data_IF_438523179428
#
_entry.id   IF_438523179428
#
_cell.length_a   1.000
_cell.length_b   1.000
_cell.length_c   1.000
_cell.angle_alpha   90.00
_cell.angle_beta   90.00
_cell.angle_gamma   90.00
#
_symmetry.space_group_name_H-M   'P 1'
#
loop_
_entity.id
_entity.type
_entity.pdbx_description
1 polymer ?
#
# COMPACT_ATOMS: atom_id res chain seq x y z
N UNK A 1 -13.68 -6.12 42.90
CA UNK A 1 -12.49 -6.19 42.70
C UNK A 1 -11.54 -5.85 41.70
N UNK A 2 -11.64 -6.94 40.92
CA UNK A 2 -10.98 -6.77 39.42
C UNK A 2 -10.59 -5.40 38.22
N UNK A 3 -11.95 -4.52 39.08
CA UNK A 3 -11.94 -3.42 37.84
C UNK A 3 -11.26 -2.01 38.69
N UNK A 4 -11.23 -1.87 40.29
CA UNK A 4 -10.46 -1.19 40.78
C UNK A 4 -9.06 -1.33 40.77
N UNK A 5 -8.49 -2.55 40.51
CA UNK A 5 -7.01 -3.02 39.82
C UNK A 5 -6.21 -2.46 38.56
N UNK A 6 -7.68 -2.65 37.86
CA UNK A 6 -7.59 -1.70 36.43
C UNK A 6 -6.67 0.04 36.60
N UNK A 7 -7.65 0.62 37.57
CA UNK A 7 -8.04 1.87 37.21
C UNK A 7 -6.61 2.38 38.31
N UNK A 8 -5.71 1.59 38.86
CA UNK A 8 -4.40 2.12 39.84
C UNK A 8 -3.49 1.20 39.34
N UNK A 9 -3.25 0.71 38.41
CA UNK A 9 -2.20 -0.05 37.23
C UNK A 9 -1.24 1.33 36.43
N UNK A 10 -0.61 1.62 37.19
CA UNK A 10 0.34 2.12 35.96
C UNK A 10 -0.02 2.25 34.30
N UNK A 11 -0.33 2.43 33.86
CA UNK A 11 -0.59 2.50 32.19
C UNK A 11 1.28 2.89 31.71
N UNK A 12 1.56 1.57 31.33
CA UNK A 12 3.09 1.91 30.25
C UNK A 12 2.32 2.00 29.27
N UNK A 13 3.21 3.10 28.69
CA UNK A 13 3.13 3.57 27.25
C UNK A 13 3.51 2.69 26.24
N UNK A 14 2.63 2.47 24.97
CA UNK A 14 3.63 1.95 23.80
C UNK A 14 4.75 2.08 23.39
N UNK A 15 6.11 1.25 22.89
CA UNK A 15 6.99 1.26 22.19
C UNK A 15 6.40 2.53 21.02
N UNK A 16 7.30 3.30 20.83
CA UNK A 16 6.90 5.01 19.73
C UNK A 16 8.90 4.37 18.81
N UNK A 17 9.60 4.00 19.50
CA UNK A 17 10.88 3.34 18.96
C UNK A 17 11.09 3.31 17.45
N UNK A 18 11.27 3.57 16.11
CA UNK A 18 10.90 3.31 14.46
C UNK A 18 12.06 2.24 14.42
N UNK A 19 13.37 2.22 14.97
CA UNK A 19 14.39 1.18 14.94
C UNK A 19 13.85 -0.10 15.58
N UNK A 20 13.06 -0.14 17.09
CA UNK A 20 12.75 -1.36 17.36
C UNK A 20 11.74 -2.45 16.89
N UNK A 21 11.79 -3.73 16.52
CA UNK A 21 11.08 -4.37 15.95
C UNK A 21 10.55 -5.48 17.03
N UNK A 22 9.03 -5.74 17.55
CA UNK A 22 8.77 -6.84 17.69
C UNK A 22 9.14 -8.05 16.95
N UNK A 23 9.77 -9.29 17.27
CA UNK A 23 9.86 -10.57 16.58
C UNK A 23 9.13 -11.64 16.98
N UNK A 24 9.01 -12.87 17.34
CA UNK A 24 8.72 -13.75 17.60
C UNK A 24 9.45 -14.08 18.85
N UNK A 25 10.63 -14.30 18.72
CA UNK A 25 11.54 -14.68 19.92
C UNK A 25 12.17 -13.41 20.29
N UNK A 26 11.89 -11.84 20.34
CA UNK A 26 12.96 -10.80 20.91
C UNK A 26 12.29 -9.82 20.34
N UNK A 27 13.36 -8.50 20.50
CA UNK A 27 13.37 -7.21 20.11
C UNK A 27 14.28 -6.83 19.01
N UNK A 28 14.67 -6.88 17.83
CA UNK A 28 15.23 -6.59 16.80
C UNK A 28 15.53 -5.24 17.03
N UNK A 29 16.87 -4.84 16.75
CA UNK A 29 16.89 -3.44 16.83
C UNK A 29 17.87 -3.18 15.22
N UNK A 30 16.85 -2.18 14.77
CA UNK A 30 17.11 -2.06 12.71
C UNK A 30 18.62 -1.07 12.97
N UNK A 31 19.05 -0.70 14.18
CA UNK A 31 20.28 -0.02 13.61
C UNK A 31 21.30 -0.74 14.28
N UNK A 32 21.84 -1.62 14.83
CA UNK A 32 22.50 -2.41 15.89
C UNK A 32 22.37 -3.65 14.75
N UNK A 33 20.93 -4.03 14.32
CA UNK A 33 21.26 -5.40 13.68
C UNK A 33 21.29 -6.60 14.92
N UNK A 34 20.73 -6.34 15.96
CA UNK A 34 20.86 -6.83 17.12
C UNK A 34 19.74 -7.57 17.49
N UNK A 35 19.29 -8.44 18.52
CA UNK A 35 18.43 -9.13 18.92
C UNK A 35 18.13 -8.92 20.77
N UNK A 36 17.14 -8.44 20.81
CA UNK A 36 17.61 -8.65 22.68
C UNK A 36 16.59 -9.43 23.25
N UNK A 37 16.25 -9.90 24.43
CA UNK A 37 14.97 -10.51 24.86
C UNK A 37 13.91 -9.36 25.12
N UNK A 38 12.63 -9.57 25.32
CA UNK A 38 11.52 -9.01 25.83
C UNK A 38 11.73 -7.96 27.00
N UNK A 39 11.40 -7.23 26.92
CA UNK A 39 11.51 -6.19 28.58
C UNK A 39 10.05 -5.73 29.10
N UNK A 40 9.99 -5.70 30.20
CA UNK A 40 8.71 -5.44 30.79
C UNK A 40 8.02 -3.28 30.23
N UNK A 41 9.47 -2.76 29.97
CA UNK A 41 9.73 -1.69 29.73
C UNK A 41 8.98 -1.33 28.80
N UNK A 42 9.06 -2.06 27.72
CA UNK A 42 8.44 -1.91 25.83
C UNK A 42 7.32 -2.65 25.38
N UNK A 43 6.52 -1.90 25.56
CA UNK A 43 5.24 -2.44 25.27
C UNK A 43 5.30 -2.20 23.45
N UNK A 44 4.80 -4.01 23.14
CA UNK A 44 4.59 -3.67 21.80
C UNK A 44 2.94 -4.34 21.44
N UNK A 45 2.43 -3.71 20.59
CA UNK A 45 0.59 -3.88 20.78
C UNK A 45 0.66 -5.13 19.02
N UNK A 46 1.38 -5.11 18.49
CA UNK A 46 1.65 -6.27 17.23
C UNK A 46 3.40 -6.72 17.66
N UNK A 47 3.29 -8.15 16.63
CA UNK A 47 4.49 -8.63 16.53
C UNK A 47 4.85 -9.37 15.66
N UNK A 48 5.66 -10.00 14.49
CA UNK A 48 6.17 -10.70 13.86
C UNK A 48 6.33 -12.25 14.24
N UNK A 49 5.31 -12.69 13.85
CA UNK A 49 5.17 -14.44 13.84
C UNK A 49 6.10 -14.65 13.85
N UNK A 50 7.31 -14.50 12.94
CA UNK A 50 8.43 -15.32 12.72
C UNK A 50 9.81 -14.86 13.56
N UNK A 51 10.36 -15.76 14.06
CA UNK A 51 11.76 -15.77 14.81
C UNK A 51 12.89 -15.26 14.06
N UNK A 52 13.76 -14.09 14.82
CA UNK A 52 14.78 -13.69 13.81
C UNK A 52 15.70 -14.81 14.22
N UNK A 53 16.74 -15.36 13.14
CA UNK A 53 17.63 -15.93 13.05
C UNK A 53 18.92 -15.60 12.82
N UNK A 54 20.19 -15.42 13.17
CA UNK A 54 21.62 -15.41 12.62
C UNK A 54 22.20 -16.31 11.86
N UNK A 55 22.66 -15.69 10.17
CA UNK A 55 22.87 -17.03 9.49
C UNK A 55 22.18 -17.52 8.71
N UNK A 56 21.38 -17.24 8.03
CA UNK A 56 20.11 -18.02 7.77
C UNK A 56 20.02 -18.21 6.27
N UNK A 57 20.34 -18.95 5.60
CA UNK A 57 20.32 -18.67 3.95
C UNK A 57 19.26 -19.09 3.39
N UNK A 58 18.97 -18.71 2.35
CA UNK A 58 17.92 -18.77 0.86
C UNK A 58 17.68 -20.65 1.09
N UNK A 59 16.45 -21.24 1.41
CA UNK A 59 16.25 -22.42 1.35
C UNK A 59 15.77 -22.36 -0.08
N UNK A 60 16.40 -23.38 -0.47
CA UNK A 60 15.83 -24.17 -2.00
C UNK A 60 15.56 -25.17 -1.85
N UNK A 61 14.10 -25.57 -2.58
CA UNK A 61 12.72 -26.66 -2.38
C UNK A 61 12.77 -27.22 -3.66
N UNK A 62 12.95 -28.41 -3.67
CA UNK A 62 12.66 -29.40 -5.04
C UNK A 62 11.38 -29.64 -4.83
N UNK A 63 10.52 -29.46 -5.62
CA UNK A 63 9.45 -30.19 -6.27
C UNK A 63 9.22 -31.34 -7.21
N UNK A 64 9.22 -32.53 -6.29
CA UNK A 64 9.25 -34.00 -6.64
C UNK A 64 8.13 -33.69 -8.13
N UNK A 65 7.12 -33.67 -7.88
CA UNK A 65 5.61 -33.56 -9.04
C UNK A 65 6.43 -33.00 -10.14
N UNK A 66 6.66 -31.84 -10.19
CA UNK A 66 7.52 -31.38 -11.51
C UNK A 66 8.95 -31.24 -11.70
N UNK A 67 9.77 -31.52 -11.01
CA UNK A 67 10.70 -31.74 -11.24
C UNK A 67 11.93 -30.38 -10.79
N UNK A 68 10.83 -28.75 -10.21
CA UNK A 68 11.61 -27.34 -10.61
C UNK A 68 12.26 -27.69 -8.76
N UNK A 69 13.15 -26.86 -9.27
CA UNK A 69 13.59 -25.96 -7.65
C UNK A 69 13.09 -25.07 -7.76
N UNK A 70 12.75 -24.15 -6.85
CA UNK A 70 12.43 -23.24 -5.70
C UNK A 70 12.78 -22.49 -4.40
N UNK A 71 13.23 -21.01 -4.90
CA UNK A 71 13.45 -20.07 -3.56
C UNK A 71 12.82 -19.22 -3.41
N UNK A 72 13.02 -18.03 -2.65
CA UNK A 72 12.14 -17.01 -2.31
C UNK A 72 12.46 -15.84 -3.52
N UNK A 73 13.79 -15.94 -3.58
CA UNK A 73 14.43 -14.64 -4.29
C UNK A 73 14.29 -14.82 -5.51
N UNK A 74 14.87 -16.32 -6.45
CA UNK A 74 14.12 -16.32 -7.68
C UNK A 74 12.85 -16.28 -8.07
N UNK A 75 11.85 -16.45 -7.06
CA UNK A 75 10.25 -16.29 -6.86
C UNK A 75 9.60 -14.63 -7.22
N UNK A 76 10.78 -13.75 -6.06
CA UNK A 76 10.43 -12.66 -5.90
C UNK A 76 10.84 -12.15 -7.32
N UNK A 77 12.03 -12.07 -7.87
CA UNK A 77 12.38 -11.73 -9.55
C UNK A 77 11.48 -12.40 -10.48
N UNK A 78 10.84 -13.51 -10.44
CA UNK A 78 10.06 -13.51 -11.28
C UNK A 78 8.78 -12.81 -11.33
N UNK A 79 8.27 -11.68 -10.22
CA UNK A 79 7.10 -10.96 -10.30
C UNK A 79 6.96 -9.89 -10.90
N UNK A 80 8.24 -9.14 -11.02
CA UNK A 80 8.57 -7.96 -12.17
C UNK A 80 9.79 -7.97 -12.51
N UNK A 81 9.81 -7.78 -14.35
CA UNK A 81 10.75 -7.75 -14.94
C UNK A 81 11.88 -6.47 -14.75
N UNK A 82 11.38 -5.30 -13.79
CA UNK A 82 11.65 -4.52 -13.02
C UNK A 82 12.87 -4.64 -12.12
N UNK A 83 14.24 -4.53 -12.26
CA UNK A 83 14.60 -5.03 -11.01
C UNK A 83 14.63 -3.61 -9.71
N UNK A 84 14.32 -2.80 -9.97
CA UNK A 84 13.71 -1.15 -9.06
C UNK A 84 12.24 -1.72 -8.37
N UNK A 85 11.88 -2.20 -9.36
CA UNK A 85 9.79 -2.91 -8.44
C UNK A 85 10.23 -4.16 -7.67
N UNK A 86 11.08 -4.64 -8.04
CA UNK A 86 11.28 -6.01 -6.66
C UNK A 86 12.18 -5.87 -5.94
N UNK A 87 13.53 -4.66 -5.98
CA UNK A 87 13.94 -4.15 -4.57
C UNK A 87 12.90 -3.18 -3.95
N UNK A 88 12.21 -2.53 -4.33
CA UNK A 88 10.82 -1.76 -3.53
C UNK A 88 10.45 -3.12 -3.07
N UNK A 89 9.51 -4.33 -3.41
CA UNK A 89 8.46 -5.27 -3.04
C UNK A 89 9.46 -5.87 -1.83
N UNK A 90 10.80 -5.88 -1.63
CA UNK A 90 11.39 -6.35 -0.37
C UNK A 90 11.55 -5.40 0.45
N UNK A 91 11.58 -3.71 0.23
CA UNK A 91 11.65 -2.93 1.09
C UNK A 91 9.94 -2.80 1.91
N UNK A 92 8.97 -3.09 1.20
CA UNK A 92 7.71 -3.39 1.36
C UNK A 92 7.32 -4.50 2.02
N UNK A 93 8.07 -5.52 2.26
CA UNK A 93 7.60 -6.87 3.16
C UNK A 93 8.35 -6.51 4.51
N UNK A 94 9.09 -5.26 4.45
CA UNK A 94 10.09 -4.91 5.62
C UNK A 94 9.63 -4.17 6.36
N UNK A 95 8.78 -3.29 5.64
CA UNK A 95 7.48 -1.97 5.98
C UNK A 95 6.45 -2.30 6.94
N UNK A 96 5.91 -3.02 6.11
CA UNK A 96 4.96 -4.12 7.44
C UNK A 96 5.20 -4.52 7.68
N UNK A 97 6.36 -4.76 8.94
CA UNK A 97 6.72 -5.57 10.47
C UNK A 97 7.56 -4.16 10.63
N UNK A 98 7.31 -3.02 10.53
CA UNK A 98 8.20 -2.29 10.57
C UNK A 98 7.11 -1.35 11.62
N UNK A 99 6.23 -0.79 12.71
CA UNK A 99 5.48 0.05 12.42
C UNK A 99 6.29 0.88 13.40
N UNK A 100 5.84 2.15 13.47
CA UNK A 100 6.44 3.40 13.80
C UNK A 100 7.20 4.46 12.87
N UNK A 101 7.74 3.10 11.74
CA UNK A 101 8.36 4.03 10.58
C UNK A 101 7.32 5.30 10.34
N UNK A 102 7.51 6.41 10.11
CA UNK A 102 6.84 6.96 9.05
C UNK A 102 6.77 6.91 7.53
N UNK A 103 6.54 6.02 7.25
CA UNK A 103 6.56 5.68 5.38
C UNK A 103 5.61 6.99 4.91
N UNK A 104 4.70 7.18 5.11
CA UNK A 104 3.76 8.31 4.76
C UNK A 104 3.40 8.27 3.05
N UNK A 105 3.23 6.47 2.92
CA UNK A 105 3.10 6.12 1.82
C UNK A 105 2.44 4.80 2.01
N UNK A 106 1.64 4.84 1.11
CA UNK A 106 0.52 3.59 1.17
C UNK A 106 1.05 2.20 -0.44
N UNK A 107 1.33 1.39 -0.58
CA UNK A 107 1.54 0.23 -1.61
C UNK A 107 0.24 -0.13 -2.05
N UNK A 108 -0.27 0.42 -3.56
CA UNK A 108 -1.55 -0.26 -4.09
C UNK A 108 -1.42 -1.07 -5.67
N UNK A 109 -0.91 -2.47 -5.40
CA UNK A 109 -0.33 -3.48 -6.14
C UNK A 109 -1.57 -3.68 -7.26
N UNK A 110 -1.26 -3.22 -8.55
CA UNK A 110 -1.86 -3.24 -9.39
C UNK A 110 -1.90 -4.31 -10.83
N UNK A 111 -2.87 -4.85 -11.23
CA UNK A 111 -3.40 -5.23 -12.73
C UNK A 111 -3.98 -5.72 -13.21
N UNK A 112 -4.77 -5.35 -14.31
CA UNK A 112 -5.77 -5.53 -14.89
C UNK A 112 -6.19 -7.26 -14.84
N UNK A 113 -4.89 -7.81 -15.58
CA UNK A 113 -5.04 -9.57 -15.42
C UNK A 113 -4.98 -9.78 -14.26
N UNK A 114 -5.64 -11.31 -13.97
CA UNK A 114 -5.30 -12.12 -12.78
C UNK A 114 -4.17 -12.71 -12.94
N UNK A 115 -3.47 -13.50 -11.94
CA UNK A 115 -2.71 -14.68 -11.69
C UNK A 115 -1.35 -13.72 -11.89
N UNK A 116 -1.05 -12.66 -11.26
CA UNK A 116 0.52 -12.22 -11.59
C UNK A 116 0.99 -11.95 -9.99
N UNK A 117 0.55 -12.77 -9.35
CA UNK A 117 0.83 -12.68 -8.04
C UNK A 117 0.87 -11.84 -6.91
N UNK A 118 0.01 -11.35 -7.29
CA UNK A 118 -0.05 -10.35 -6.02
C UNK A 118 -0.68 -10.69 -4.62
N UNK A 119 -1.87 -12.07 -4.81
CA UNK A 119 -2.32 -12.66 -4.01
C UNK A 119 -1.48 -13.35 -2.93
N UNK A 120 -0.39 -14.01 -3.86
CA UNK A 120 0.76 -15.16 -3.44
C UNK A 120 1.16 -14.06 -2.51
N UNK A 121 2.01 -12.71 -2.93
CA UNK A 121 2.58 -12.11 -2.23
C UNK A 121 2.05 -11.58 -0.99
N UNK A 122 0.68 -11.06 -1.24
CA UNK A 122 -0.12 -10.76 -0.17
C UNK A 122 -0.49 -11.66 1.41
N UNK A 123 -0.39 -13.23 0.77
CA UNK A 123 0.15 -14.19 1.80
C UNK A 123 1.07 -14.22 2.64
N UNK A 124 2.28 -13.84 1.79
CA UNK A 124 3.51 -14.31 2.54
C UNK A 124 3.81 -13.05 2.93
N UNK A 125 2.96 -11.45 2.93
CA UNK A 125 2.85 -10.74 3.59
C UNK A 125 2.03 -10.99 5.14
N UNK A 126 1.16 -11.68 5.51
CA UNK A 126 0.45 -11.72 6.40
C UNK A 126 1.09 -13.04 6.92
N UNK A 127 1.93 -14.24 6.29
CA UNK A 127 2.54 -14.77 7.32
C UNK A 127 4.05 -14.06 7.53
N UNK A 128 4.15 -13.42 7.16
CA UNK A 128 5.25 -12.85 7.84
C UNK A 128 4.96 -11.33 9.71
N UNK A 129 3.77 -11.21 9.18
CA UNK A 129 3.20 -9.98 10.59
C UNK A 129 2.28 -11.52 11.31
N UNK A 130 1.99 -12.51 10.74
CA UNK A 130 1.16 -13.27 12.03
C UNK A 130 -0.80 -12.60 12.01
N UNK A 131 -1.84 -13.73 11.73
CA UNK A 131 -2.76 -13.90 12.01
C UNK A 131 -3.51 -12.55 12.68
N UNK A 132 -2.81 -11.87 14.01
CA UNK A 132 -3.38 -11.21 15.03
C UNK A 132 -2.60 -9.70 14.44
N UNK A 133 -2.13 -9.45 14.00
CA UNK A 133 -0.66 -8.28 13.53
C UNK A 133 -1.22 -7.64 12.12
N UNK A 134 -1.92 -7.99 11.14
CA UNK A 134 -2.32 -6.81 10.41
C UNK A 134 -4.26 -7.18 10.52
N UNK A 135 -4.15 -5.86 9.47
CA UNK A 135 -6.41 -5.93 9.64
C UNK A 135 -5.97 -5.57 8.31
N UNK A 136 -7.64 -6.08 7.74
CA UNK A 136 -7.73 -6.32 6.06
C UNK A 136 -9.16 -5.24 6.42
N UNK A 137 -9.02 -3.64 5.65
CA UNK A 137 -9.81 -2.94 5.71
C UNK A 137 -9.48 -2.68 4.17
N UNK A 138 -10.61 -2.61 2.68
CA UNK A 138 -10.68 -2.19 1.74
C UNK A 138 -10.88 -0.40 1.40
N UNK A 139 -10.31 -0.25 0.46
CA UNK A 139 -10.29 1.50 0.24
C UNK A 139 -11.85 1.69 0.25
N UNK A 140 -12.66 1.48 0.28
CA UNK A 140 -14.11 1.75 0.20
C UNK A 140 -14.48 1.80 1.55
N UNK A 141 -14.25 0.88 2.35
CA UNK A 141 -14.63 0.66 4.23
C UNK A 141 -13.97 1.87 5.06
N UNK A 142 -12.95 2.67 4.66
CA UNK A 142 -12.57 3.68 5.03
C UNK A 142 -13.41 5.30 6.10
N UNK A 143 -14.00 4.93 5.19
CA UNK A 143 -15.43 5.86 5.69
C UNK A 143 -16.83 5.39 6.31
N UNK A 144 -17.04 3.78 6.78
CA UNK A 144 -17.33 3.24 7.30
C UNK A 144 -17.52 3.14 8.94
N UNK A 145 -18.41 3.12 9.38
CA UNK A 145 -18.10 3.06 11.40
C UNK A 145 -17.59 1.86 11.42
N UNK A 146 -17.11 1.57 12.56
CA UNK A 146 -16.93 0.38 12.86
C UNK A 146 -15.34 -0.24 12.66
N UNK A 147 -15.13 -0.54 11.43
CA UNK A 147 -14.20 -0.77 10.37
C UNK A 147 -12.94 -0.56 10.71
N UNK A 148 -12.21 0.44 11.27
CA UNK A 148 -11.06 1.06 11.97
C UNK A 148 -10.75 0.21 12.99
N UNK A 149 -12.01 0.12 13.65
CA UNK A 149 -11.44 -0.66 14.98
C UNK A 149 -10.17 -1.74 14.59
N UNK A 150 -10.30 -2.53 13.73
CA UNK A 150 -9.34 -3.40 13.51
C UNK A 150 -7.52 -2.66 13.63
N UNK A 151 -7.77 -1.79 13.31
CA UNK A 151 -6.15 -1.20 13.47
C UNK A 151 -5.92 -1.23 14.96
N UNK A 152 -6.07 -1.06 15.85
CA UNK A 152 -6.08 -1.31 17.48
C UNK A 152 -4.43 -2.12 17.52
N UNK A 153 -5.07 -3.46 17.13
CA UNK A 153 -3.54 -3.90 16.91
C UNK A 153 -2.92 -4.41 15.94
N UNK A 154 -2.66 -3.83 15.10
CA UNK A 154 -2.06 -3.91 13.89
C UNK A 154 -0.94 -3.40 13.38
N UNK A 155 -0.22 -4.03 13.20
CA UNK A 155 1.67 -3.98 12.55
C UNK A 155 1.12 -3.21 10.88
N UNK A 156 0.19 -3.50 10.05
CA UNK A 156 -0.22 -3.38 8.70
C UNK A 156 -1.29 -3.65 8.29
N UNK A 157 -2.00 -2.95 7.04
CA UNK A 157 -2.87 -2.81 6.44
C UNK A 157 -2.84 -3.74 5.27
N UNK A 158 -3.50 -4.98 5.06
CA UNK A 158 -3.51 -6.10 3.56
C UNK A 158 -4.48 -6.36 3.10
N UNK A 159 -4.81 -5.90 2.55
CA UNK A 159 -5.79 -6.41 1.32
C UNK A 159 -5.61 -7.00 -0.29
N UNK A 160 -5.99 -8.20 -0.55
CA UNK A 160 -5.45 -9.13 -1.39
C UNK A 160 -6.11 -8.92 -2.69
N UNK A 161 -7.72 -8.34 -2.74
CA UNK A 161 -8.86 -8.27 -3.10
C UNK A 161 -9.77 -6.32 -2.94
N UNK A 162 -10.12 -5.83 -3.95
CA UNK A 162 -10.84 -4.75 -3.41
C UNK A 162 -12.06 -4.64 -4.68
N UNK A 163 -13.35 -4.24 -4.82
CA UNK A 163 -14.40 -4.61 -5.23
C UNK A 163 -13.73 -3.63 -6.67
N UNK A 164 -14.43 -4.32 -7.93
CA UNK A 164 -14.10 -3.68 -9.13
C UNK A 164 -15.20 -2.17 -9.25
N UNK A 165 -15.11 -1.37 -9.58
CA UNK A 165 -15.83 0.03 -9.57
C UNK A 165 -16.21 0.69 -8.17
N UNK A 166 -14.71 0.01 -7.31
CA UNK A 166 -14.32 1.03 -6.18
C UNK A 166 -14.63 2.76 -6.28
N UNK A 167 -15.15 3.12 -5.18
CA UNK A 167 -15.70 4.81 -5.39
C UNK A 167 -14.95 5.44 -3.80
N UNK A 168 -13.86 6.04 -3.81
CA UNK A 168 -13.41 6.66 -2.68
C UNK A 168 -14.10 7.60 -2.31
N UNK A 169 -15.07 8.30 -2.00
CA UNK A 169 -15.84 9.50 -1.72
C UNK A 169 -15.38 10.32 -0.60
N UNK A 170 -15.04 9.09 0.78
CA UNK A 170 -14.61 10.02 1.75
C UNK A 170 -12.57 9.46 2.07
N UNK A 171 -11.60 10.08 1.38
CA UNK A 171 -10.52 9.95 1.40
C UNK A 171 -9.35 10.80 2.88
N UNK A 172 -10.34 11.10 3.51
CA UNK A 172 -9.97 11.55 4.82
C UNK A 172 -9.05 10.74 5.62
N UNK A 173 -10.24 9.88 6.49
CA UNK A 173 -9.47 8.87 6.98
C UNK A 173 -8.61 7.88 6.71
N UNK A 174 -8.22 7.62 5.23
CA UNK A 174 -7.40 7.05 3.95
C UNK A 174 -5.99 7.89 4.62
N UNK A 175 -5.80 8.54 4.11
CA UNK A 175 -5.05 9.63 4.32
C UNK A 175 -4.29 10.07 5.90
N UNK A 176 -5.41 9.90 6.45
CA UNK A 176 -4.29 10.00 7.97
C UNK A 176 -4.07 8.88 8.55
N UNK A 177 -4.84 7.75 8.07
CA UNK A 177 -4.27 6.16 8.25
C UNK A 177 -2.82 6.28 7.81
N UNK A 178 -2.34 6.98 6.33
CA UNK A 178 -1.33 6.46 5.83
C UNK A 178 -0.28 7.45 6.32
N UNK A 179 -0.62 8.53 6.46
CA UNK A 179 0.44 9.37 7.80
C UNK A 179 0.80 9.22 9.05
N UNK A 180 -0.32 8.47 9.33
CA UNK A 180 -0.52 8.45 11.09
C UNK A 180 -0.58 9.40 11.87
N UNK A 181 -1.53 10.35 10.99
CA UNK A 181 -2.73 10.93 11.78
C UNK A 181 -3.13 10.90 12.91
N UNK A 182 -3.91 11.16 14.02
CA UNK A 182 -5.00 10.95 14.72
C UNK A 182 -6.25 10.81 13.88
N UNK A 183 -7.16 9.57 14.00
CA UNK A 183 -8.15 9.65 13.77
C UNK A 183 -9.29 8.69 14.78
N UNK A 184 -10.42 9.40 15.16
CA UNK A 184 -11.72 8.71 16.04
C UNK A 184 -11.73 7.38 15.34
N UNK A 185 -11.84 6.37 16.30
CA UNK A 185 -12.25 5.28 16.08
C UNK A 185 -13.67 4.88 17.33
N UNK A 186 -14.67 4.44 16.64
CA UNK A 186 -15.56 4.01 16.66
C UNK A 186 -15.70 2.68 17.11
N UNK A 187 -15.99 2.34 18.47
CA UNK A 187 -15.96 0.79 18.67
C UNK A 187 -17.42 0.33 18.94
N UNK A 188 -17.90 -0.93 18.55
CA UNK A 188 -19.01 -1.45 19.19
C UNK A 188 -19.29 -1.52 20.28
N UNK A 189 -20.47 -1.38 21.32
CA UNK A 189 -20.61 -0.77 22.80
C UNK A 189 -19.74 -0.58 23.58
N UNK A 190 -19.06 0.32 23.23
CA UNK A 190 -17.64 0.73 24.21
C UNK A 190 -17.31 2.71 23.37
N UNK A 191 -16.87 3.32 24.07
CA UNK A 191 -16.63 4.72 23.91
C UNK A 191 -15.75 4.98 22.51
N UNK A 192 -15.64 6.04 21.93
CA UNK A 192 -15.04 6.34 20.72
C UNK A 192 -13.38 6.54 21.37
N UNK A 193 -12.35 6.39 20.39
CA UNK A 193 -10.83 6.26 20.75
C UNK A 193 -10.30 7.41 19.77
N UNK A 194 -9.48 8.06 20.37
CA UNK A 194 -8.74 8.77 19.13
C UNK A 194 -6.94 7.96 19.34
N UNK A 195 -7.62 7.44 17.88
CA UNK A 195 -6.12 6.12 17.91
C UNK A 195 -5.17 6.88 16.32
N UNK A 196 -3.48 6.79 16.55
CA UNK A 196 -2.65 6.90 15.43
C UNK A 196 -2.22 5.85 14.91
N UNK A 197 -2.64 5.04 14.04
CA UNK A 197 -2.22 4.55 13.24
C UNK A 197 -0.18 4.24 12.90
N UNK A 198 0.14 3.63 13.15
CA UNK A 198 1.74 3.39 12.99
C UNK A 198 2.10 2.12 11.63
N UNK A 199 1.42 2.21 10.98
CA UNK A 199 1.68 0.74 10.28
C UNK A 199 1.61 1.12 9.05
N UNK A 200 1.92 -0.43 7.99
CA UNK A 200 2.38 -0.03 6.30
C UNK A 200 1.03 -0.22 5.48
N UNK A 201 0.25 0.32 4.75
CA UNK A 201 -0.79 -0.38 3.67
C UNK A 201 -0.11 -0.81 2.62
N UNK A 202 -0.76 -1.88 1.94
CA UNK A 202 -0.99 -2.95 1.36
C UNK A 202 -2.12 -2.97 0.75
N UNK A 203 -2.67 -2.64 -0.54
CA UNK A 203 -3.92 -2.69 -1.36
C UNK A 203 -3.70 -3.43 -2.75
N UNK A 204 -4.45 -4.35 -2.99
CA UNK A 204 -4.57 -4.82 -4.03
C UNK A 204 -5.96 -4.46 -5.07
N UNK A 205 -5.11 -4.26 -6.43
CA UNK A 205 -6.28 -3.73 -7.51
C UNK A 205 -6.25 -4.64 -8.90
N UNK A 206 -7.48 -4.82 -8.91
CA UNK A 206 -7.67 -5.25 -10.72
C UNK A 206 -8.19 -4.01 -11.30
N UNK A 207 -8.90 -3.11 -11.14
CA UNK A 207 -9.18 -2.02 -11.48
C UNK A 207 -8.92 -0.79 -10.74
N UNK A 208 -8.89 0.70 -11.56
CA UNK A 208 -8.37 1.47 -11.10
C UNK A 208 -9.34 2.49 -10.27
N UNK A 209 -9.64 2.20 -8.65
CA UNK A 209 -10.56 2.89 -7.89
C UNK A 209 -10.88 4.24 -8.96
N UNK A 210 -11.97 4.88 -8.79
CA UNK A 210 -12.79 6.11 -8.74
C UNK A 210 -12.10 6.77 -7.37
N UNK A 211 -11.98 8.51 -7.80
CA UNK A 211 -11.73 8.66 -6.21
C UNK A 211 -12.52 10.03 -6.58
N UNK A 212 -13.12 10.80 -5.36
CA UNK A 212 -13.52 11.94 -5.12
C UNK A 212 -12.19 13.09 -5.27
N UNK A 213 -11.26 13.17 -3.88
CA UNK A 213 -9.74 13.77 -3.86
C UNK A 213 -9.06 13.68 -4.91
N UNK A 214 -8.44 14.83 -5.56
CA UNK A 214 -8.04 14.45 -6.47
C UNK A 214 -6.98 15.76 -6.32
N UNK A 215 -6.67 15.84 -5.31
CA UNK A 215 -5.00 16.99 -4.88
C UNK A 215 -4.46 15.70 -4.52
N UNK A 216 -3.15 16.70 -4.87
CA UNK A 216 -1.67 16.19 -4.63
C UNK A 216 -1.40 15.32 -3.50
N UNK A 217 -2.28 15.82 -2.06
CA UNK A 217 -2.27 15.83 -0.85
C UNK A 217 -2.88 14.10 -1.04
N UNK A 218 -3.57 13.30 -1.78
CA UNK A 218 -4.42 12.00 -1.76
C UNK A 218 -2.99 11.53 -2.57
N UNK A 219 -2.65 12.03 -4.08
CA UNK A 219 -1.84 10.72 -5.13
C UNK A 219 -0.48 11.01 -4.60
N UNK A 220 0.35 11.48 -3.53
CA UNK A 220 1.68 12.00 -3.26
C UNK A 220 1.43 10.67 -2.14
N UNK A 221 1.29 9.77 -1.49
CA UNK A 221 0.56 9.17 -0.52
C UNK A 221 0.28 7.69 -0.98
N UNK A 222 0.31 7.36 -2.31
CA UNK A 222 0.27 5.95 -2.67
C UNK A 222 1.39 6.14 -3.60
N UNK A 223 1.89 4.86 -3.46
CA UNK A 223 2.83 4.15 -4.62
C UNK A 223 1.92 2.97 -5.65
N UNK A 224 1.64 3.28 -6.70
CA UNK A 224 0.93 2.14 -7.99
C UNK A 224 2.47 1.73 -8.24
N UNK A 225 2.05 0.11 -7.77
CA UNK A 225 3.13 -0.37 -8.10
C UNK A 225 2.22 -1.57 -9.31
N UNK A 226 2.83 -1.40 -10.58
CA UNK A 226 2.37 -2.32 -11.91
C UNK A 226 3.17 -4.00 -12.03
N UNK A 227 1.95 -4.86 -11.49
CA UNK A 227 2.06 -6.19 -12.20
C UNK A 227 1.71 -6.42 -13.57
N UNK A 228 2.68 -6.56 -14.21
CA UNK A 228 2.58 -6.90 -16.36
C UNK A 228 2.77 -8.05 -16.33
N UNK A 229 3.02 -8.83 -15.45
CA UNK A 229 3.25 -10.24 -15.67
C UNK A 229 2.30 -11.37 -15.26
N UNK A 230 1.79 -12.01 -16.24
CA UNK A 230 0.73 -13.04 -15.77
C UNK A 230 1.22 -14.85 -15.55
N UNK A 231 0.30 -15.71 -14.95
CA UNK A 231 1.20 -16.57 -14.77
C UNK A 231 0.29 -17.77 -15.38
N UNK A 232 -0.76 -17.30 -15.67
CA UNK A 232 -2.40 -18.25 -16.43
C UNK A 232 -1.49 -19.22 -17.24
N UNK A 233 -1.85 -20.79 -16.70
CA UNK A 233 -1.31 -21.70 -17.28
C UNK A 233 -0.04 -22.36 -16.85
N UNK A 234 0.51 -21.78 -16.11
CA UNK A 234 1.68 -21.83 -15.35
C UNK A 234 1.81 -21.73 -14.00
N UNK A 235 0.62 -21.60 -13.29
CA UNK A 235 0.88 -21.31 -12.04
C UNK A 235 0.97 -22.59 -10.95
N UNK A 236 2.12 -21.91 -9.99
CA UNK A 236 2.39 -22.90 -9.39
C UNK A 236 1.75 -23.32 -7.33
N UNK A 237 0.87 -23.61 -7.34
CA UNK A 237 -0.49 -23.33 -6.37
C UNK A 237 0.39 -23.67 -5.32
N UNK A 238 1.07 -24.68 -5.02
CA UNK A 238 1.96 -24.96 -4.17
C UNK A 238 3.10 -24.13 -3.35
N UNK A 239 3.65 -23.05 -4.05
CA UNK A 239 4.22 -22.08 -3.26
C UNK A 239 3.12 -21.13 -2.20
N UNK A 240 2.37 -21.00 -2.79
CA UNK A 240 1.11 -20.07 -1.59
C UNK A 240 0.30 -21.20 -0.76
N UNK A 241 0.72 -22.54 -1.43
CA UNK A 241 -0.47 -23.41 -0.14
C UNK A 241 0.93 -24.01 0.80
N UNK A 242 2.26 -24.03 0.61
CA UNK A 242 2.87 -24.75 1.58
C UNK A 242 4.07 -23.95 1.70
N UNK A 243 5.07 -23.13 0.22
CA UNK A 243 6.20 -23.16 0.31
C UNK A 243 6.52 -21.40 1.31
N UNK A 244 5.31 -20.76 0.91
CA UNK A 244 5.36 -19.66 1.90
C UNK A 244 4.81 -19.70 3.19
N UNK A 245 4.46 -20.71 3.89
CA UNK A 245 4.22 -21.16 5.22
C UNK A 245 5.58 -22.01 5.39
N UNK A 246 6.33 -22.34 5.05
CA UNK A 246 7.47 -22.76 5.81
C UNK A 246 8.27 -22.02 6.43
N UNK A 247 8.80 -22.39 7.73
CA UNK A 247 9.23 -21.86 8.51
C UNK A 247 10.51 -21.58 7.90
N UNK A 248 11.73 -22.18 7.33
CA UNK A 248 12.97 -21.63 6.85
C UNK A 248 13.13 -20.60 5.98
N UNK A 249 11.83 -20.67 5.17
CA UNK A 249 11.29 -20.09 4.46
C UNK A 249 11.26 -18.16 4.75
N UNK A 250 10.30 -18.21 5.94
CA UNK A 250 10.62 -16.95 6.70
C UNK A 250 10.79 -16.43 7.18
N UNK A 251 11.99 -17.11 7.60
CA UNK A 251 13.24 -16.85 8.48
C UNK A 251 13.62 -15.88 7.89
N UNK A 252 13.88 -16.69 6.70
CA UNK A 252 14.89 -16.14 5.71
C UNK A 252 14.61 -14.86 4.82
N UNK A 253 13.52 -14.44 4.44
CA UNK A 253 12.60 -13.32 4.41
C UNK A 253 12.54 -12.40 5.60
N UNK A 254 12.74 -12.64 6.74
CA UNK A 254 12.63 -11.78 7.70
C UNK A 254 14.17 -11.45 7.90
N UNK A 255 14.89 -12.51 8.29
CA UNK A 255 16.58 -12.00 7.69
C UNK A 255 16.38 -10.63 7.12
N UNK A 256 16.74 -11.28 5.89
CA UNK A 256 17.28 -10.33 4.65
C UNK A 256 16.39 -9.16 4.82
N UNK A 257 15.16 -8.87 5.44
CA UNK A 257 14.46 -7.64 4.76
C UNK A 257 14.87 -6.98 6.69
N UNK A 258 14.89 -7.52 7.72
CA UNK A 258 15.91 -7.09 8.59
C UNK A 258 17.18 -6.35 8.43
N UNK A 259 18.08 -6.65 7.64
CA UNK A 259 19.21 -6.60 6.92
C UNK A 259 19.45 -5.47 5.88
N UNK A 260 18.36 -5.06 5.22
CA UNK A 260 17.94 -3.43 4.38
C UNK A 260 18.29 -2.59 5.14
N UNK A 261 19.06 -1.83 4.98
CA UNK A 261 19.27 -0.30 5.15
C UNK A 261 18.42 0.76 4.37
N UNK A 262 17.23 1.08 5.39
CA UNK A 262 16.11 1.57 4.25
C UNK A 262 15.38 2.74 5.73
N UNK A 263 15.10 4.09 5.61
CA UNK A 263 13.61 4.16 6.34
C UNK A 263 13.10 5.18 5.39
N UNK A 264 13.34 5.10 4.33
CA UNK A 264 12.38 5.82 3.44
C UNK A 264 12.26 4.64 2.03
N UNK A 265 10.83 4.54 1.30
CA UNK A 265 10.85 3.38 0.05
C UNK A 265 11.51 4.34 -1.46
N UNK A 266 12.13 3.45 -1.90
CA UNK A 266 12.69 3.77 -3.24
C UNK A 266 11.74 3.47 -4.42
N UNK A 267 10.93 4.46 -4.91
CA UNK A 267 9.97 4.15 -5.30
C UNK A 267 10.48 4.84 -6.82
N UNK A 268 10.41 3.26 -7.67
CA UNK A 268 10.87 3.17 -9.30
C UNK A 268 10.19 4.10 -10.41
N UNK A 269 10.65 4.54 -11.05
CA UNK A 269 10.15 5.33 -12.36
C UNK A 269 8.97 4.74 -13.36
N UNK A 270 8.93 3.35 -13.01
CA UNK A 270 7.89 2.73 -13.64
C UNK A 270 6.52 3.16 -12.61
N UNK A 271 6.93 2.83 -11.69
CA UNK A 271 5.52 3.10 -10.47
C UNK A 271 5.46 4.66 -10.30
N UNK A 272 5.83 5.44 -10.53
CA UNK A 272 5.94 7.17 -10.47
C UNK A 272 4.98 7.24 -12.19
N UNK A 273 4.99 6.40 -13.18
CA UNK A 273 4.48 6.42 -14.67
C UNK A 273 2.93 6.07 -13.87
N UNK A 274 2.85 4.66 -13.45
CA UNK A 274 1.81 4.46 -13.53
C UNK A 274 0.87 5.20 -12.43
N UNK A 275 1.68 6.10 -11.01
CA UNK A 275 0.45 6.79 -10.81
C UNK A 275 0.03 8.38 -11.58
N UNK A 276 1.18 8.77 -11.99
CA UNK A 276 0.49 9.93 -13.47
C UNK A 276 -0.52 9.00 -14.34
N UNK A 277 -1.00 7.96 -14.92
CA UNK A 277 -1.75 7.14 -15.52
C UNK A 277 -3.14 7.24 -14.91
N UNK A 278 -3.15 6.69 -13.61
CA UNK A 278 -4.31 6.96 -12.33
C UNK A 278 -4.49 8.22 -11.83
N UNK A 279 -3.93 9.19 -12.18
CA UNK A 279 -3.93 10.89 -11.64
C UNK A 279 -5.11 11.08 -13.39
N UNK A 280 -4.70 10.58 -14.66
CA UNK A 280 -5.03 10.94 -15.76
C UNK A 280 -6.52 10.73 -15.78
N UNK A 281 -6.37 9.06 -15.04
CA UNK A 281 -7.67 8.40 -15.34
C UNK A 281 -9.05 9.09 -14.25
N UNK A 282 -8.37 9.31 -13.55
CA UNK A 282 -9.22 9.77 -12.27
C UNK A 282 -9.46 11.53 -12.95
N UNK A 283 -8.92 12.24 -13.56
CA UNK A 283 -8.97 13.47 -14.06
C UNK A 283 -9.21 13.63 -15.31
N UNK A 284 -10.86 14.00 -15.90
CA UNK A 284 -11.09 13.91 -17.01
C UNK A 284 -10.51 15.43 -18.30
N UNK A 285 -10.02 16.30 -17.20
CA UNK A 285 -9.27 17.94 -17.59
C UNK A 285 -7.78 17.33 -18.30
N UNK A 286 -7.20 16.06 -17.39
CA UNK A 286 -6.05 15.74 -17.96
C UNK A 286 -5.95 15.07 -19.14
N UNK A 287 -6.84 14.14 -19.23
CA UNK A 287 -7.00 13.25 -20.27
C UNK A 287 -7.78 13.95 -21.87
N UNK A 288 -8.23 15.16 -21.30
CA UNK A 288 -8.65 15.98 -22.50
C UNK A 288 -7.34 16.90 -22.85
N UNK A 289 -6.58 16.89 -21.90
CA UNK A 289 -5.46 18.36 -22.16
C UNK A 289 -4.23 16.97 -23.66
N UNK A 290 -4.10 15.98 -22.45
CA UNK A 290 -3.34 14.78 -22.99
C UNK A 290 -3.58 14.57 -25.00
N UNK A 291 -4.98 14.34 -24.86
CA UNK A 291 -5.87 13.94 -26.51
C UNK A 291 -6.24 15.15 -26.93
N UNK A 292 -6.10 16.18 -26.22
CA UNK A 292 -6.48 17.30 -27.47
C UNK A 292 -5.32 18.11 -27.66
N UNK A 293 -4.79 18.48 -26.63
CA UNK A 293 -3.55 19.72 -27.28
C UNK A 293 -2.82 19.52 -28.16
N UNK A 294 -2.42 18.12 -28.21
CA UNK A 294 -1.11 17.80 -29.41
C UNK A 294 -1.67 17.93 -30.69
N UNK A 295 -3.16 18.11 -31.12
CA UNK A 295 -4.15 18.55 -32.22
C UNK A 295 -4.47 20.05 -32.69
N UNK A 296 -4.36 20.43 -31.02
CA UNK A 296 -4.16 22.21 -31.59
C UNK A 296 -3.40 22.98 -32.32
N UNK A 297 -3.66 23.39 -33.27
CA UNK A 297 -2.45 24.56 -34.25
C UNK A 297 -2.26 26.04 -33.71
N UNK A 298 -3.43 26.14 -33.08
CA UNK A 298 -3.34 27.82 -32.58
C UNK A 298 -2.69 27.81 -31.31
N UNK A 299 -1.60 28.79 -31.25
CA UNK A 299 -0.95 29.16 -29.73
C UNK A 299 -1.88 29.95 -28.71
N UNK A 300 -2.79 30.49 -28.93
CA UNK A 300 -3.96 31.11 -28.41
C UNK A 300 -5.57 30.80 -28.42
N UNK A 301 -5.74 30.08 -27.87
CA UNK A 301 -7.25 29.14 -27.20
C UNK A 301 -8.67 30.32 -26.73
N UNK A 302 -9.39 31.04 -26.93
CA UNK A 302 -10.31 31.13 -25.90
C UNK A 302 -10.40 30.39 -24.89
N UNK A 303 -10.69 30.59 -23.65
CA UNK A 303 -11.05 29.67 -22.16
C UNK A 303 -12.52 28.47 -22.63
N UNK A 304 -13.64 29.80 -23.30
CA UNK A 304 -14.47 29.55 -23.78
C UNK A 304 -14.67 28.91 -24.70
N UNK A 305 -14.08 28.71 -25.51
CA UNK A 305 -13.87 27.56 -26.77
C UNK A 305 -13.44 26.47 -25.97
N UNK A 306 -12.00 25.82 -25.38
CA UNK A 306 -11.69 24.97 -24.77
C UNK A 306 -12.83 24.42 -23.93
N UNK A 307 -13.74 25.00 -23.33
CA UNK A 307 -14.31 24.63 -22.50
C UNK A 307 -15.89 23.90 -23.17
N UNK A 308 -16.18 24.59 -24.29
CA UNK A 308 -16.90 23.99 -25.35
C UNK A 308 -16.53 22.27 -26.20
N UNK A 309 -15.43 22.69 -26.20
CA UNK A 309 -14.35 21.40 -26.84
C UNK A 309 -14.49 20.36 -25.93
N UNK A 310 -13.95 20.60 -24.73
CA UNK A 310 -14.12 19.58 -23.38
C UNK A 310 -15.14 19.00 -23.44
N UNK A 311 -16.64 19.92 -23.06
CA UNK A 311 -17.98 19.04 -23.06
C UNK A 311 -18.22 18.07 -23.78
N UNK A 312 -18.03 18.39 -25.36
CA UNK A 312 -17.87 17.37 -26.46
C UNK A 312 -17.35 16.27 -26.87
N UNK A 313 -16.03 16.35 -26.02
CA UNK A 313 -14.94 15.47 -26.05
C UNK A 313 -15.32 14.44 -24.47
N UNK A 314 -15.86 15.16 -23.15
CA UNK A 314 -16.24 14.38 -22.38
C UNK A 314 -17.60 13.66 -22.63
N UNK A 315 -18.25 13.70 -22.82
CA UNK A 315 -20.14 13.48 -23.82
C UNK A 315 -19.62 11.97 -24.61
N UNK A 316 -18.30 12.63 -25.54
CA UNK A 316 -17.88 11.13 -26.76
C UNK A 316 -16.99 10.22 -25.83
N UNK A 317 -16.14 10.43 -24.79
CA UNK A 317 -15.18 9.66 -24.13
C UNK A 317 -15.24 8.93 -22.41
N UNK A 318 -16.53 10.25 -21.79
CA UNK A 318 -16.53 9.57 -20.81
C UNK A 318 -17.98 9.17 -20.02
N UNK A 319 -18.73 9.78 -20.92
CA UNK A 319 -20.34 9.80 -20.57
C UNK A 319 -21.13 11.25 -20.37
N UNK A 320 -22.07 10.98 -20.54
CA UNK A 320 -23.51 12.06 -20.00
C UNK A 320 -23.63 12.79 -19.16
N UNK A 321 -22.86 12.46 -18.08
CA UNK A 321 -23.45 12.63 -16.53
C UNK A 321 -22.18 13.80 -16.38
N UNK A 322 -22.52 14.80 -15.11
CA UNK A 322 -21.18 15.04 -14.31
C UNK A 322 -20.09 15.55 -15.08
N UNK A 323 -20.20 16.51 -16.38
CA UNK A 323 -19.63 17.51 -16.59
C UNK A 323 -18.85 18.81 -15.66
N UNK A 324 -17.84 18.82 -14.98
CA UNK A 324 -17.53 20.24 -14.30
C UNK A 324 -17.89 21.32 -15.18
N UNK A 325 -18.63 21.89 -14.12
CA UNK A 325 -18.57 23.78 -14.82
C UNK A 325 -17.50 24.23 -15.19
N UNK A 326 -17.95 25.50 -15.58
CA UNK A 326 -16.52 26.13 -16.41
C UNK A 326 -15.79 26.50 -15.55
N UNK A 327 -16.15 27.15 -14.74
CA UNK A 327 -15.11 27.34 -13.62
C UNK A 327 -14.18 27.07 -13.07
N UNK A 328 -14.48 25.53 -12.50
CA UNK A 328 -13.80 24.55 -12.20
C UNK A 328 -12.66 23.66 -13.57
N UNK A 329 -13.66 23.87 -14.73
CA UNK A 329 -12.94 23.20 -15.70
C UNK A 329 -11.54 23.71 -15.81
N UNK A 330 -11.89 25.40 -15.95
CA UNK A 330 -10.37 26.48 -16.00
C UNK A 330 -9.34 26.23 -15.17
N UNK A 331 -9.86 26.09 -14.04
CA UNK A 331 -9.46 26.31 -12.27
C UNK A 331 -8.20 24.59 -12.82
N UNK A 332 -9.07 23.77 -13.01
CA UNK A 332 -8.14 22.37 -13.26
C UNK A 332 -7.42 22.68 -14.52
N UNK A 333 -8.00 23.44 -15.56
CA UNK A 333 -6.72 23.39 -17.26
C UNK A 333 -5.53 23.85 -16.42
N UNK A 334 -6.01 25.22 -16.00
CA UNK A 334 -4.69 26.14 -15.65
C UNK A 334 -3.46 25.31 -14.69
N UNK A 335 -4.55 24.65 -13.50
CA UNK A 335 -3.14 23.72 -12.67
C UNK A 335 -2.71 21.98 -13.73
N UNK A 336 -3.16 22.07 -14.49
CA UNK A 336 -2.51 20.71 -15.55
C UNK A 336 -1.39 21.16 -16.44
N UNK A 337 -1.81 22.87 -16.61
CA UNK A 337 -0.61 23.23 -17.72
C UNK A 337 0.45 24.20 -16.85
N UNK A 338 0.12 24.14 -15.72
CA UNK A 338 1.56 24.93 -14.38
C UNK A 338 2.18 23.51 -14.47
N UNK A 339 1.71 22.32 -14.63
CA UNK A 339 2.39 21.02 -14.23
C UNK A 339 2.98 20.51 -15.55
N UNK A 340 2.96 20.63 -16.55
CA UNK A 340 3.17 20.48 -17.68
C UNK A 340 4.17 21.74 -18.48
N UNK A 341 4.96 22.16 -18.20
CA UNK A 341 5.45 23.44 -18.65
C UNK A 341 5.68 23.68 -20.08
N UNK A 342 5.75 21.82 -20.88
CA UNK A 342 5.52 22.33 -22.45
C UNK A 342 4.44 23.46 -23.08
N UNK A 343 3.57 23.56 -22.61
CA UNK A 343 2.15 23.95 -22.95
C UNK A 343 2.32 25.80 -22.33
N UNK A 344 3.03 26.39 -22.01
CA UNK A 344 3.27 27.20 -21.14
C UNK A 344 3.94 28.59 -22.25
#
# INVERSE_FOLDING_TARGET
MFACLRDCAPRKQKCKAKNLIAVNNGIFDFDTKQLRPFTPDLVFLSKSRVSYKVNVQNPVIHNNDDGTDWDVESWMNDLSDDPEVVHLLWQILGAIIRPNVAWDKSAWLYSESGNNGKGTLCELMRELCGKTSYASIALSDFGKDFYLSQLLNASAIIVDENDVGTYIDKAANLKAVVTGDAIMINRKFKDPITYQFRGFMVQCLNEMPRVRDKSDSFYRRQIFIPFTKCFTGVERKYIKQDYLHRQDVLEYVLHKVLHMDYYELDVPASCQQALNEYKEFNDPVRQFVSDIFPELQWDLVPFTFLYDLYKAWYVKNVGRSDVVGKQVFIKNLIAVLDENSEFI
#
